data_IF_883203276603
#
_entry.id   IF_883203276603
#
_cell.length_a   1.000
_cell.length_b   1.000
_cell.length_c   1.000
_cell.angle_alpha   90.00
_cell.angle_beta   90.00
_cell.angle_gamma   90.00
#
_symmetry.space_group_name_H-M   'P 1'
#
loop_
_entity.id
_entity.type
_entity.pdbx_description
1 polymer ?
#
# COMPACT_ATOMS: atom_id res chain seq x y z
N UNK A 1 -19.47 14.25 10.02
CA UNK A 1 -18.53 13.66 10.09
C UNK A 1 -18.19 12.79 11.62
N UNK A 2 -18.07 11.94 11.78
CA UNK A 2 -17.99 11.04 13.19
C UNK A 2 -16.08 11.58 13.60
N UNK A 3 -15.90 12.83 14.39
CA UNK A 3 -14.99 13.46 14.70
C UNK A 3 -13.91 12.23 15.23
N UNK A 4 -14.90 11.44 15.68
CA UNK A 4 -13.51 10.20 16.45
C UNK A 4 -13.29 9.41 15.95
N UNK A 5 -13.60 8.50 14.71
CA UNK A 5 -13.97 7.56 14.01
C UNK A 5 -12.33 8.31 13.25
N UNK A 6 -12.42 9.69 12.43
CA UNK A 6 -12.14 10.04 11.64
C UNK A 6 -10.26 10.47 12.01
N UNK A 7 -10.02 10.81 13.70
CA UNK A 7 -9.12 10.74 14.15
C UNK A 7 -8.56 9.32 14.74
N UNK A 8 -9.62 8.55 15.27
CA UNK A 8 -8.89 7.22 14.93
C UNK A 8 -8.02 6.46 13.69
N UNK A 9 -8.48 6.71 12.70
CA UNK A 9 -8.08 6.56 11.23
C UNK A 9 -7.14 6.76 10.93
N UNK A 10 -7.01 8.17 10.94
CA UNK A 10 -5.58 9.30 10.78
C UNK A 10 -4.48 8.54 11.86
N UNK A 11 -4.46 8.02 13.19
CA UNK A 11 -3.44 8.04 14.21
C UNK A 11 -3.02 6.35 13.59
N UNK A 12 -4.25 5.64 13.17
CA UNK A 12 -3.80 4.34 12.82
C UNK A 12 -3.20 4.16 11.15
N UNK A 13 -3.01 5.32 10.35
CA UNK A 13 -2.31 4.95 9.65
C UNK A 13 -1.14 5.49 9.82
N UNK A 14 -0.89 6.88 10.72
CA UNK A 14 0.44 7.47 11.13
C UNK A 14 1.24 6.55 11.81
N UNK A 15 0.45 5.75 11.96
CA UNK A 15 1.12 4.36 13.61
C UNK A 15 1.20 3.56 12.25
N UNK A 16 0.83 2.45 11.08
CA UNK A 16 1.19 2.21 10.26
C UNK A 16 2.18 2.09 9.10
N UNK A 17 2.69 3.65 9.39
CA UNK A 17 3.81 4.26 8.28
C UNK A 17 5.07 3.90 9.01
N UNK A 18 5.26 4.35 10.33
CA UNK A 18 6.14 4.83 10.92
C UNK A 18 6.29 3.78 11.71
N UNK A 19 5.35 2.74 11.86
CA UNK A 19 5.72 0.89 12.19
C UNK A 19 6.23 0.19 11.16
N UNK A 20 6.10 0.63 10.14
CA UNK A 20 6.20 -0.33 8.95
C UNK A 20 7.71 0.16 8.57
N UNK A 21 8.42 1.22 8.39
CA UNK A 21 9.65 1.83 8.00
C UNK A 21 10.42 1.06 9.05
N UNK A 22 9.98 1.10 10.48
CA UNK A 22 11.12 -0.15 12.39
C UNK A 22 11.35 -0.88 11.15
N UNK A 23 9.90 -1.82 10.72
CA UNK A 23 9.75 -3.49 10.54
C UNK A 23 10.85 -3.28 9.22
N UNK A 24 10.72 -2.60 8.00
CA UNK A 24 11.87 -3.05 6.94
C UNK A 24 12.87 -2.66 7.46
N UNK A 25 13.52 -1.71 8.73
CA UNK A 25 15.33 -1.51 8.74
C UNK A 25 15.35 -2.66 9.66
N UNK A 26 14.59 -3.24 10.36
CA UNK A 26 15.26 -3.95 11.41
C UNK A 26 14.69 -5.76 10.59
N UNK A 27 14.06 -5.67 9.50
CA UNK A 27 14.01 -6.96 8.84
C UNK A 27 15.50 -7.79 8.08
N UNK A 28 16.71 -7.29 7.96
CA UNK A 28 17.43 -7.98 7.79
C UNK A 28 18.54 -8.52 9.15
N UNK A 29 17.97 -8.17 10.09
CA UNK A 29 18.25 -8.42 11.62
C UNK A 29 17.49 -9.92 12.15
N UNK A 30 16.25 -9.44 11.73
CA UNK A 30 14.81 -10.20 12.53
C UNK A 30 15.12 -11.65 11.25
N UNK A 31 15.06 -11.63 9.94
CA UNK A 31 15.88 -12.54 9.15
C UNK A 31 17.01 -13.40 9.74
N UNK A 32 17.57 -13.16 10.47
CA UNK A 32 18.79 -13.75 10.35
C UNK A 32 18.64 -14.00 11.86
N UNK A 33 18.06 -13.79 12.61
CA UNK A 33 17.66 -14.24 14.04
C UNK A 33 16.59 -15.37 13.58
N UNK A 34 15.72 -15.53 12.47
CA UNK A 34 14.24 -16.36 12.29
C UNK A 34 15.08 -17.64 11.53
N UNK A 35 16.28 -17.60 11.10
CA UNK A 35 17.06 -18.50 10.53
C UNK A 35 18.19 -19.43 11.06
N UNK A 36 17.79 -19.35 12.37
CA UNK A 36 18.16 -20.25 13.24
C UNK A 36 17.66 -21.56 13.96
N UNK A 37 15.97 -21.20 12.94
CA UNK A 37 14.99 -22.00 13.22
C UNK A 37 14.56 -22.66 12.17
N UNK A 38 14.87 -22.35 10.66
CA UNK A 38 14.19 -22.78 9.75
C UNK A 38 15.24 -22.76 8.51
N UNK A 39 16.05 -24.16 8.20
CA UNK A 39 16.96 -23.66 7.35
C UNK A 39 17.03 -23.44 5.79
N UNK A 40 15.43 -23.15 5.30
CA UNK A 40 14.80 -22.60 4.30
C UNK A 40 15.39 -21.13 4.27
N UNK A 41 15.29 -20.22 5.52
CA UNK A 41 15.80 -19.05 5.27
C UNK A 41 17.05 -18.70 5.57
N UNK A 42 17.94 -19.64 5.93
CA UNK A 42 19.53 -19.72 5.41
C UNK A 42 19.60 -19.69 4.32
N UNK A 43 19.36 -20.78 3.79
CA UNK A 43 19.75 -21.21 2.18
C UNK A 43 19.17 -20.17 1.08
N UNK A 44 18.17 -19.44 1.17
CA UNK A 44 17.46 -18.40 0.60
C UNK A 44 17.37 -16.96 1.18
N UNK A 45 18.33 -16.82 2.25
CA UNK A 45 18.36 -15.54 2.84
C UNK A 45 18.47 -14.64 1.96
N UNK A 46 19.14 -14.06 1.07
CA UNK A 46 19.49 -12.74 0.09
C UNK A 46 18.26 -12.45 -1.07
N UNK A 47 17.82 -13.66 -1.78
CA UNK A 47 16.46 -13.48 -2.39
C UNK A 47 15.67 -13.02 -1.43
N UNK A 48 14.87 -13.55 -0.04
CA UNK A 48 13.74 -13.36 0.73
C UNK A 48 14.07 -12.14 1.35
N UNK A 49 15.24 -11.52 1.97
CA UNK A 49 15.51 -10.22 2.45
C UNK A 49 15.59 -9.41 1.31
N UNK A 50 15.86 -9.37 -0.15
CA UNK A 50 15.86 -8.15 -0.78
C UNK A 50 14.36 -8.41 -0.89
N UNK A 51 13.34 -9.48 -1.87
CA UNK A 51 11.77 -9.22 -1.82
C UNK A 51 11.13 -8.82 -0.51
N UNK A 52 11.25 -9.51 0.33
CA UNK A 52 10.60 -8.53 1.54
C UNK A 52 10.78 -7.34 1.68
N UNK A 53 12.40 -6.10 1.56
CA UNK A 53 12.36 -5.27 1.89
C UNK A 53 11.90 -4.11 0.19
N UNK A 54 12.10 -4.85 -0.39
CA UNK A 54 11.20 -4.17 -1.88
C UNK A 54 9.68 -4.14 -1.75
N UNK A 55 9.34 -5.38 -1.54
CA UNK A 55 7.85 -5.18 -1.04
C UNK A 55 7.09 -4.44 0.34
N UNK A 56 8.37 -3.79 1.15
CA UNK A 56 8.07 -3.46 2.55
C UNK A 56 8.06 -2.18 1.83
N UNK A 57 9.15 -1.60 1.31
CA UNK A 57 9.36 -0.01 0.63
C UNK A 57 7.74 0.60 -0.06
N UNK A 58 7.75 -0.84 -0.99
CA UNK A 58 6.21 -0.36 -1.55
C UNK A 58 4.48 -0.42 -0.68
N UNK A 59 5.11 -1.06 0.18
CA UNK A 59 3.75 -1.40 1.02
C UNK A 59 3.62 0.26 2.26
N UNK A 60 5.09 0.81 2.37
CA UNK A 60 5.05 1.91 3.31
C UNK A 60 4.96 3.19 2.02
N UNK A 61 5.33 3.22 1.00
CA UNK A 61 4.70 4.23 0.04
C UNK A 61 3.58 4.01 -0.35
N UNK A 62 3.10 2.84 -0.44
CA UNK A 62 1.35 2.98 -0.47
C UNK A 62 0.57 3.62 0.79
N UNK A 63 1.07 3.16 1.93
CA UNK A 63 0.24 3.74 3.21
C UNK A 63 0.45 5.33 3.16
N UNK A 64 1.87 5.79 2.35
CA UNK A 64 1.83 7.23 2.62
C UNK A 64 1.08 7.92 1.23
N UNK A 65 0.75 7.96 0.41
CA UNK A 65 -0.14 7.62 -0.83
C UNK A 65 -1.43 7.55 0.29
N UNK A 66 -2.34 7.12 0.90
CA UNK A 66 -3.40 7.02 1.86
C UNK A 66 -3.20 7.52 2.52
N UNK A 67 -1.98 7.97 3.34
CA UNK A 67 -2.01 9.54 4.30
C UNK A 67 -2.22 10.46 3.85
N UNK A 68 -1.74 10.95 2.64
CA UNK A 68 -2.21 11.83 1.65
C UNK A 68 -3.44 12.08 1.66
N UNK A 69 -4.42 10.98 1.12
CA UNK A 69 -5.62 11.17 0.22
C UNK A 69 -6.52 11.30 1.76
N UNK A 70 -6.26 10.86 2.98
CA UNK A 70 -7.42 10.83 3.88
C UNK A 70 -6.58 12.68 4.38
N UNK A 71 -5.56 13.09 4.29
CA UNK A 71 -5.29 14.59 4.80
C UNK A 71 -6.17 15.70 4.40
N UNK A 72 -6.66 15.13 3.04
CA UNK A 72 -7.41 15.94 1.81
C UNK A 72 -8.76 15.73 2.63
N UNK A 73 -9.64 14.61 2.85
CA UNK A 73 -10.51 13.87 3.31
C UNK A 73 -11.26 15.06 4.79
N UNK A 74 -9.76 14.65 5.51
CA UNK A 74 -9.88 15.76 6.44
C UNK A 74 -10.02 17.07 6.46
N UNK A 75 -9.44 17.90 5.63
CA UNK A 75 -9.59 19.07 5.05
C UNK A 75 -10.56 19.02 4.30
N UNK A 76 -11.88 18.56 4.26
CA UNK A 76 -13.12 18.05 3.31
C UNK A 76 -12.85 18.68 2.24
N UNK A 77 -11.82 18.40 1.64
CA UNK A 77 -11.43 18.47 -0.35
C UNK A 77 -11.11 17.13 -0.65
N UNK A 78 -11.93 16.39 -0.31
CA UNK A 78 -12.07 15.21 -0.82
C UNK A 78 -12.08 15.23 -2.98
N UNK A 79 -12.28 16.29 -3.54
CA UNK A 79 -12.78 15.90 -5.28
C UNK A 79 -11.25 16.70 -5.24
N UNK A 80 -10.07 16.29 -5.06
CA UNK A 80 -8.80 17.30 -5.47
C UNK A 80 -8.20 16.27 -6.85
N UNK A 81 -7.42 16.99 -8.03
CA UNK A 81 -6.87 15.74 -9.00
C UNK A 81 -5.74 15.16 -7.87
N UNK A 82 -5.13 15.58 -7.02
CA UNK A 82 -3.82 14.85 -6.45
C UNK A 82 -4.49 13.55 -5.85
N UNK A 83 -5.63 13.25 -5.12
CA UNK A 83 -6.47 12.27 -5.08
C UNK A 83 -6.54 11.07 -6.10
N UNK A 84 -6.73 11.93 -7.49
CA UNK A 84 -6.70 10.93 -8.28
C UNK A 84 -5.29 10.43 -8.53
N UNK A 85 -4.32 10.92 -8.37
CA UNK A 85 -3.02 10.94 -8.60
C UNK A 85 -2.47 9.95 -7.72
N UNK A 86 -2.98 9.83 -6.51
CA UNK A 86 -2.80 9.05 -5.59
C UNK A 86 -3.43 7.57 -5.73
N UNK A 87 -4.24 7.74 -5.68
CA UNK A 87 -5.20 6.20 -6.36
C UNK A 87 -4.49 5.87 -7.44
N UNK A 88 -4.28 6.39 -8.35
CA UNK A 88 -3.57 5.64 -9.43
C UNK A 88 -2.10 5.18 -8.71
N UNK A 89 -1.30 6.13 -8.16
CA UNK A 89 -0.02 5.43 -7.24
C UNK A 89 -0.39 4.59 -6.64
N UNK A 90 -1.29 4.15 -5.83
CA UNK A 90 -1.91 3.25 -4.63
C UNK A 90 -1.93 1.40 -5.39
N UNK A 91 -2.83 1.94 -6.69
CA UNK A 91 -3.12 0.87 -7.94
C UNK A 91 -1.56 0.23 -8.51
N UNK A 92 -1.10 1.41 -8.51
CA UNK A 92 0.17 0.49 -9.52
C UNK A 92 1.36 0.14 -8.42
N UNK A 93 1.18 0.73 -6.85
CA UNK A 93 1.97 0.16 -6.03
C UNK A 93 1.46 -1.45 -5.48
N UNK A 94 0.08 -1.58 -5.72
CA UNK A 94 -0.77 -2.44 -5.05
C UNK A 94 -0.12 -4.05 -6.14
N UNK A 95 0.08 -3.46 -7.47
CA UNK A 95 0.07 -4.40 -8.46
C UNK A 95 1.81 -4.97 -8.28
N UNK A 96 2.47 -4.22 -8.30
CA UNK A 96 4.06 -3.96 -7.75
C UNK A 96 4.27 -4.84 -6.78
N UNK A 97 3.53 -5.11 -5.52
CA UNK A 97 3.17 -6.02 -4.40
C UNK A 97 3.35 -7.46 -4.62
N UNK A 98 1.85 -7.36 -5.25
CA UNK A 98 1.51 -8.61 -6.25
C UNK A 98 2.50 -9.52 -6.99
N UNK A 99 2.96 -8.59 -8.02
CA UNK A 99 4.43 -9.39 -8.53
C UNK A 99 5.20 -9.57 -8.16
N UNK A 100 6.01 -8.72 -6.93
CA UNK A 100 7.25 -9.29 -6.63
C UNK A 100 6.77 -10.25 -5.35
N UNK A 101 5.69 -10.52 -4.71
CA UNK A 101 5.04 -11.33 -4.56
C UNK A 101 4.72 -12.74 -4.84
N UNK A 102 4.19 -12.95 -5.94
CA UNK A 102 4.00 -13.94 -7.22
C UNK A 102 6.04 -14.32 -7.68
N UNK A 103 6.40 -13.48 -7.72
CA UNK A 103 8.35 -14.28 -7.74
C UNK A 103 8.31 -15.00 -6.83
N UNK A 104 8.12 -14.79 -5.56
CA UNK A 104 8.26 -15.43 -4.23
C UNK A 104 7.28 -17.26 -4.52
N UNK A 105 6.60 -17.46 -5.20
CA UNK A 105 6.04 -18.80 -4.98
C UNK A 105 6.94 -19.17 -6.19
N UNK A 106 7.58 -19.36 -6.97
CA UNK A 106 8.68 -20.34 -7.57
C UNK A 106 9.96 -20.49 -6.22
N UNK A 107 9.98 -19.29 -5.42
CA UNK A 107 11.12 -20.36 -4.31
C UNK A 107 10.15 -21.45 -3.23
N UNK A 108 9.40 -20.93 -2.75
CA UNK A 108 8.04 -22.27 -1.76
C UNK A 108 6.71 -21.62 -2.83
N UNK A 109 6.10 -22.45 -2.76
CA UNK A 109 4.58 -22.40 -2.69
C UNK A 109 3.62 -22.39 -1.39
N UNK A 110 2.89 -21.55 -0.88
CA UNK A 110 2.05 -21.34 -0.03
C UNK A 110 0.64 -20.98 -0.66
N UNK A 111 -0.16 -22.03 -0.23
CA UNK A 111 -1.54 -21.52 -0.15
C UNK A 111 -1.69 -19.99 0.53
N UNK A 112 -1.36 -19.41 1.53
CA UNK A 112 -1.64 -18.14 2.05
C UNK A 112 -1.04 -17.29 0.87
N UNK A 113 0.34 -17.19 0.26
CA UNK A 113 0.75 -16.34 -0.54
C UNK A 113 -0.23 -16.08 -1.62
N UNK A 114 -0.78 -16.79 -2.48
CA UNK A 114 -1.76 -17.12 -3.39
C UNK A 114 -2.67 -15.76 -3.03
N UNK A 115 -3.27 -15.63 -1.63
CA UNK A 115 -4.18 -15.17 -1.04
C UNK A 115 -3.73 -13.84 -1.24
N UNK A 116 -2.46 -13.33 -0.72
CA UNK A 116 -2.19 -12.41 -0.63
C UNK A 116 -1.95 -11.41 -1.96
N UNK A 117 -1.32 -12.42 -2.77
CA UNK A 117 -1.51 -11.51 -4.22
C UNK A 117 -2.96 -11.55 -4.65
N UNK A 118 -4.19 -12.36 -4.48
CA UNK A 118 -5.61 -12.35 -4.87
C UNK A 118 -5.70 -10.57 -4.45
N UNK A 119 -5.57 -10.45 -2.48
CA UNK A 119 -6.09 -9.47 -2.21
C UNK A 119 -4.99 -8.15 -2.47
N UNK A 120 -3.66 -8.04 -2.71
CA UNK A 120 -3.28 -6.80 -3.39
C UNK A 120 -3.90 -6.76 -5.07
N UNK A 121 -3.79 -8.02 -5.90
CA UNK A 121 -4.94 -7.49 -6.98
C UNK A 121 -6.15 -6.86 -7.15
N UNK A 122 -6.79 -7.13 -6.50
CA UNK A 122 -7.81 -6.89 -6.49
C UNK A 122 -8.25 -5.40 -5.35
N UNK A 123 -7.56 -4.96 -4.58
CA UNK A 123 -6.83 -3.97 -4.08
C UNK A 123 -6.73 -3.09 -5.41
N UNK A 124 -6.09 -3.51 -5.47
CA UNK A 124 -4.94 -2.48 -7.53
C UNK A 124 -5.73 -1.94 -7.98
N UNK A 125 -6.76 -3.21 -8.94
CA UNK A 125 -8.12 -2.88 -9.82
C UNK A 125 -9.14 -2.25 -9.03
N UNK A 126 -9.49 -2.12 -7.52
CA UNK A 126 -10.14 -1.40 -6.63
C UNK A 126 -10.11 0.13 -7.12
N UNK A 127 -8.45 0.10 -6.93
CA UNK A 127 -7.65 1.55 -6.03
C UNK A 127 -7.84 2.45 -7.87
N UNK A 128 -7.54 1.71 -9.10
CA UNK A 128 -7.58 2.24 -10.38
C UNK A 128 -8.86 2.37 -10.61
N UNK A 129 -10.31 1.57 -10.40
CA UNK A 129 -11.66 2.22 -10.82
C UNK A 129 -11.98 3.42 -9.82
N UNK A 130 -11.44 3.43 -8.58
CA UNK A 130 -11.70 4.51 -7.89
C UNK A 130 -10.63 5.73 -8.71
N UNK A 131 -10.05 5.57 -8.95
CA UNK A 131 -9.38 6.76 -9.31
C UNK A 131 -10.00 6.98 -11.01
N UNK A 132 -10.65 6.71 -12.02
CA UNK A 132 -11.29 6.93 -12.23
C UNK A 132 -12.74 7.07 -12.20
N UNK A 133 -13.27 6.85 -11.40
CA UNK A 133 -14.77 7.47 -11.02
C UNK A 133 -14.13 9.15 -10.11
N UNK A 134 -12.99 9.03 -9.56
CA UNK A 134 -13.15 10.41 -8.77
C UNK A 134 -12.57 11.66 -10.13
N UNK A 135 -11.65 11.05 -10.96
CA UNK A 135 -11.47 11.90 -11.97
C UNK A 135 -12.59 12.46 -12.86
N UNK A 136 -13.51 11.67 -12.87
CA UNK A 136 -14.80 12.05 -13.56
C UNK A 136 -15.57 13.04 -12.52
N UNK A 137 -15.68 12.95 -11.20
CA UNK A 137 -16.13 13.50 -10.20
C UNK A 137 -15.57 15.34 -10.11
N UNK A 138 -14.22 15.51 -9.77
CA UNK A 138 -13.38 16.39 -10.02
C UNK A 138 -13.76 17.28 -11.11
N UNK A 139 -13.52 16.80 -12.72
CA UNK A 139 -14.11 17.21 -13.49
C UNK A 139 -15.13 17.90 -13.68
N UNK A 140 -16.49 17.23 -13.26
CA UNK A 140 -17.74 17.72 -13.01
C UNK A 140 -17.80 19.31 -12.24
N UNK A 141 -16.81 18.63 -11.03
CA UNK A 141 -17.01 19.78 -10.01
C UNK A 141 -16.15 20.91 -10.71
N UNK A 142 -14.97 21.08 -10.77
CA UNK A 142 -14.55 22.27 -12.16
C UNK A 142 -14.92 22.69 -13.34
N UNK A 143 -15.62 21.94 -13.77
CA UNK A 143 -16.32 22.81 -15.04
C UNK A 143 -17.89 23.50 -14.33
N UNK A 144 -18.28 22.62 -13.41
CA UNK A 144 -19.56 24.01 -12.15
C UNK A 144 -18.94 25.04 -11.96
N UNK A 145 -17.76 25.13 -11.10
CA UNK A 145 -17.05 26.39 -10.78
C UNK A 145 -16.66 26.91 -11.75
N UNK A 146 -16.85 26.80 -13.02
CA UNK A 146 -16.27 27.61 -14.02
C UNK A 146 -17.57 28.46 -15.02
N UNK A 147 -18.72 27.98 -14.30
CA UNK A 147 -20.08 28.52 -15.52
C UNK A 147 -20.83 29.58 -14.17
N UNK A 148 -20.38 29.12 -12.97
CA UNK A 148 -20.84 30.56 -11.81
C UNK A 148 -19.83 31.84 -12.03
#
# INVERSE_FOLDING_TARGET
>A
MNLKLTKITKFLLDFMYFAGMLVCLTLPFTFKWYGSYNDLFVIYYWPLVVIFFLSGVLAILLIGELRKMFDTVLADNCFVRENVKSLHKMGTYSFLIALLTAFRLFLYLTPAVLIIILVFVIAGLFSKVLAGVFDRAVSYKEENDLTI
#
